data_IF_112681818299
#
_entry.id   IF_112681818299
#
_cell.length_a   1.000
_cell.length_b   1.000
_cell.length_c   1.000
_cell.angle_alpha   90.00
_cell.angle_beta   90.00
_cell.angle_gamma   90.00
#
_symmetry.space_group_name_H-M   'P 1'
#
loop_
_entity.id
_entity.type
_entity.pdbx_description
1 polymer ?
#
# COMPACT_ATOMS: atom_id res chain seq x y z
N UNK A 1 -18.05 20.65 1.55
CA UNK A 1 -16.65 19.78 2.60
C UNK A 1 -16.26 18.63 1.59
N UNK A 2 -14.60 18.69 1.24
CA UNK A 2 -14.50 17.73 0.74
C UNK A 2 -15.03 16.19 1.66
N UNK A 3 -14.91 15.01 0.34
CA UNK A 3 -15.83 13.98 0.63
C UNK A 3 -14.28 13.43 0.66
N UNK A 4 -13.92 12.91 1.99
CA UNK A 4 -12.80 12.29 2.16
C UNK A 4 -13.20 10.37 2.29
N UNK A 5 -12.57 9.90 1.18
CA UNK A 5 -12.77 8.53 0.96
C UNK A 5 -11.63 7.46 2.07
N UNK A 6 -12.14 6.17 2.75
CA UNK A 6 -10.92 5.49 2.77
C UNK A 6 -11.31 3.96 3.01
N UNK A 7 -10.64 3.35 2.89
CA UNK A 7 -10.72 1.65 3.01
C UNK A 7 -10.97 1.31 4.63
N UNK A 8 -12.00 0.54 4.43
CA UNK A 8 -12.30 0.08 5.71
C UNK A 8 -12.10 -0.80 6.15
N UNK A 9 -10.86 -1.40 7.50
CA UNK A 9 -10.26 -1.75 7.90
C UNK A 9 -10.56 -3.51 7.85
N UNK A 10 -11.97 -3.52 8.46
CA UNK A 10 -12.78 -4.44 8.82
C UNK A 10 -13.11 -5.42 7.25
N UNK A 11 -13.80 -4.64 6.47
CA UNK A 11 -14.15 -5.37 4.85
C UNK A 11 -13.70 -5.15 3.75
N UNK A 12 -12.63 -3.94 3.87
CA UNK A 12 -11.37 -3.58 3.11
C UNK A 12 -12.15 -2.80 1.93
N UNK A 13 -13.85 -2.53 1.98
CA UNK A 13 -14.47 -1.60 0.95
C UNK A 13 -13.78 -0.06 0.81
N UNK A 14 -13.98 0.51 -0.01
CA UNK A 14 -13.98 2.04 -0.16
C UNK A 14 -15.36 2.58 1.26
N UNK A 15 -15.07 3.75 1.35
CA UNK A 15 -16.29 4.02 2.24
C UNK A 15 -15.75 5.47 2.31
N UNK A 16 -16.75 6.19 2.50
CA UNK A 16 -17.11 7.55 2.97
C UNK A 16 -17.02 7.77 4.46
N UNK A 17 -15.75 9.08 4.43
CA UNK A 17 -15.70 9.32 5.90
C UNK A 17 -17.12 10.14 6.73
N UNK A 18 -17.22 9.93 7.60
CA UNK A 18 -18.27 11.01 8.05
C UNK A 18 -17.50 12.15 8.70
N UNK A 19 -18.14 13.06 8.47
CA UNK A 19 -17.57 14.61 9.27
C UNK A 19 -16.82 14.68 9.60
N UNK A 20 -15.14 15.24 9.44
CA UNK A 20 -14.02 14.66 10.44
C UNK A 20 -14.34 15.32 11.78
N UNK A 21 -14.84 16.54 11.93
CA UNK A 21 -15.37 17.10 13.49
C UNK A 21 -15.67 15.90 14.18
N UNK A 22 -17.04 15.44 13.83
CA UNK A 22 -17.87 14.70 14.62
C UNK A 22 -17.06 13.65 14.84
N UNK A 23 -15.97 12.54 14.19
CA UNK A 23 -15.44 11.73 14.71
C UNK A 23 -14.27 12.33 15.76
N UNK A 24 -13.71 13.17 15.21
CA UNK A 24 -12.82 13.96 15.97
C UNK A 24 -12.71 14.02 17.24
N UNK A 25 -13.92 14.91 17.70
CA UNK A 25 -14.66 14.95 19.11
C UNK A 25 -15.40 13.96 19.38
N UNK A 26 -15.96 12.87 19.05
CA UNK A 26 -16.53 12.14 19.23
C UNK A 26 -15.70 11.56 20.59
N UNK A 27 -17.08 11.07 21.93
CA UNK A 27 -16.48 9.90 22.95
C UNK A 27 -16.73 8.54 22.74
N UNK A 28 -17.13 8.46 21.63
CA UNK A 28 -17.50 6.86 21.56
C UNK A 28 -16.08 6.26 20.92
N UNK A 29 -15.84 5.51 21.61
CA UNK A 29 -14.36 4.33 21.52
C UNK A 29 -14.62 3.90 19.85
N UNK A 30 -15.41 4.01 19.26
CA UNK A 30 -15.64 3.39 18.03
C UNK A 30 -16.44 4.31 17.18
N UNK A 31 -15.81 5.62 17.05
CA UNK A 31 -16.21 7.03 16.47
C UNK A 31 -16.22 6.42 14.76
N UNK A 32 -15.68 5.55 14.19
CA UNK A 32 -15.68 5.41 12.81
C UNK A 32 -16.81 4.23 12.36
N UNK A 33 -17.68 4.40 11.53
CA UNK A 33 -18.83 3.26 11.14
C UNK A 33 -18.41 3.75 9.33
N UNK A 34 -18.23 1.98 9.04
CA UNK A 34 -18.11 2.08 7.93
C UNK A 34 -19.25 1.81 7.13
N UNK A 35 -19.78 2.90 5.75
CA UNK A 35 -21.07 2.72 5.34
C UNK A 35 -21.27 1.26 4.38
N UNK A 36 -20.62 0.84 4.21
CA UNK A 36 -20.69 -0.69 3.39
C UNK A 36 -20.76 -1.87 4.40
N UNK A 37 -20.24 -2.01 5.29
CA UNK A 37 -20.70 -3.27 6.24
C UNK A 37 -21.25 -3.02 7.83
N UNK A 38 -21.20 -1.69 7.82
CA UNK A 38 -22.06 -0.91 9.49
C UNK A 38 -20.91 -1.15 10.67
N UNK A 39 -20.34 -1.72 10.50
CA UNK A 39 -18.52 -2.23 11.47
C UNK A 39 -18.88 -0.78 12.15
N UNK A 40 -18.47 -0.59 13.33
CA UNK A 40 -17.45 0.73 14.11
C UNK A 40 -16.60 -0.03 14.37
N UNK A 41 -15.39 0.89 14.75
CA UNK A 41 -13.70 0.96 15.07
C UNK A 41 -12.93 1.60 15.50
N UNK A 42 -12.10 1.79 15.65
CA UNK A 42 -11.49 2.90 16.94
C UNK A 42 -10.43 3.68 15.77
N UNK A 43 -10.19 5.09 16.09
CA UNK A 43 -8.85 5.52 15.55
C UNK A 43 -8.32 5.18 14.75
N UNK A 44 -6.95 4.38 16.28
CA UNK A 44 -5.88 3.78 15.63
C UNK A 44 -5.98 2.74 14.37
N UNK A 45 -7.12 1.80 14.64
CA UNK A 45 -7.65 0.80 13.52
C UNK A 45 -7.10 1.31 12.25
N UNK A 46 -8.06 2.60 12.10
CA UNK A 46 -7.89 3.10 10.83
C UNK A 46 -6.48 3.44 10.14
N UNK A 47 -5.92 4.45 11.49
CA UNK A 47 -4.60 4.42 10.82
C UNK A 47 -3.52 3.77 11.06
N UNK A 48 -3.34 2.34 11.87
CA UNK A 48 -2.45 1.32 11.54
C UNK A 48 -2.82 0.65 10.01
N UNK A 49 -4.27 0.49 9.96
CA UNK A 49 -4.64 -0.45 8.43
C UNK A 49 -3.63 0.27 7.39
N UNK A 50 -3.98 1.73 7.28
CA UNK A 50 -3.89 3.00 6.53
C UNK A 50 -2.42 2.92 6.30
N UNK A 51 -1.69 2.98 7.05
CA UNK A 51 -0.17 2.59 6.97
C UNK A 51 0.41 1.30 6.66
N UNK A 52 -0.41 0.77 7.06
CA UNK A 52 0.08 -1.02 6.35
C UNK A 52 0.00 -1.04 4.72
N UNK A 53 -0.91 -0.59 4.56
CA UNK A 53 -1.98 -0.70 3.21
C UNK A 53 -0.97 0.23 2.37
N UNK A 54 -0.74 1.30 2.80
CA UNK A 54 0.08 2.49 2.06
C UNK A 54 1.80 1.84 1.87
N UNK A 55 2.08 1.24 2.71
CA UNK A 55 3.41 0.34 2.70
C UNK A 55 3.37 -1.04 1.99
N UNK A 56 2.95 -1.64 1.98
CA UNK A 56 1.88 -2.77 0.81
C UNK A 56 1.88 -2.92 -0.77
N UNK A 57 1.05 -1.19 -0.52
CA UNK A 57 1.42 -0.93 -2.29
C UNK A 57 2.49 -0.20 -2.77
N UNK A 58 3.22 0.49 -1.96
CA UNK A 58 4.78 1.29 -2.29
C UNK A 58 5.39 -0.18 -2.47
N UNK A 59 5.62 -1.36 -1.59
CA UNK A 59 6.86 -2.51 -1.82
C UNK A 59 6.06 -3.48 -3.13
N UNK A 60 5.14 -3.33 -3.16
CA UNK A 60 4.19 -3.96 -4.72
C UNK A 60 4.85 -3.18 -5.76
N UNK A 61 4.43 -1.97 -5.87
CA UNK A 61 5.02 -1.15 -7.14
C UNK A 61 6.34 -1.37 -7.23
N UNK A 62 7.22 -1.20 -6.21
CA UNK A 62 9.02 -1.72 -6.39
C UNK A 62 9.09 -3.22 -6.74
N UNK A 63 8.33 -4.01 -6.52
CA UNK A 63 8.51 -5.07 -6.63
C UNK A 63 8.25 -5.44 -8.24
N UNK A 64 7.30 -4.65 -9.16
CA UNK A 64 6.93 -4.83 -10.16
C UNK A 64 8.19 -4.09 -10.77
N UNK A 65 8.97 -2.77 -10.82
CA UNK A 65 9.36 -2.41 -11.34
C UNK A 65 10.96 -3.09 -11.42
N UNK A 66 11.13 -3.88 -10.65
CA UNK A 66 12.40 -4.67 -10.36
C UNK A 66 12.12 -5.94 -11.49
N UNK A 67 10.92 -6.41 -11.66
CA UNK A 67 10.82 -7.31 -12.80
C UNK A 67 11.11 -7.27 -14.32
N UNK A 68 11.29 -5.58 -14.33
CA UNK A 68 11.45 -5.71 -15.70
C UNK A 68 12.62 -5.29 -15.85
N UNK A 69 13.12 -4.69 -15.01
CA UNK A 69 15.41 -4.92 -14.83
C UNK A 69 15.67 -5.90 -14.45
N UNK A 70 14.94 -7.15 -14.24
CA UNK A 70 15.89 -8.58 -14.38
C UNK A 70 16.08 -9.28 -15.45
N UNK A 71 15.43 -8.58 -16.93
CA UNK A 71 15.93 -9.33 -17.93
C UNK A 71 16.76 -8.57 -18.99
N UNK A 72 17.43 -7.92 -18.14
CA UNK A 72 18.79 -7.58 -18.56
C UNK A 72 20.31 -8.10 -17.98
N UNK A 73 20.57 -9.22 -18.18
CA UNK A 73 21.92 -9.68 -17.96
C UNK A 73 21.98 -11.09 -18.77
N UNK A 74 22.21 -10.14 -19.73
CA UNK A 74 23.07 -11.01 -21.50
C UNK A 74 24.84 -11.21 -20.97
N UNK A 75 25.21 -12.30 -20.14
CA UNK A 75 26.16 -12.92 -20.30
C UNK A 75 26.88 -12.65 -21.49
N UNK A 76 27.72 -11.45 -21.34
CA UNK A 76 29.04 -11.35 -22.87
C UNK A 76 29.98 -12.24 -21.95
N UNK A 77 30.23 -13.91 -22.55
CA UNK A 77 31.79 -13.90 -22.77
C UNK A 77 32.56 -13.17 -23.60
N UNK A 78 33.61 -12.94 -22.45
CA UNK A 78 34.87 -12.51 -23.09
C UNK A 78 35.47 -12.97 -24.53
N UNK A 79 36.12 -12.64 -25.51
CA UNK A 79 36.99 -13.53 -25.76
C UNK A 79 37.82 -13.51 -25.59
N UNK A 80 38.85 -15.25 -24.48
CA UNK A 80 40.17 -14.98 -24.75
C UNK A 80 40.90 -15.21 -25.56
N UNK A 81 42.17 -14.17 -25.96
CA UNK A 81 43.27 -14.25 -26.91
C UNK A 81 43.92 -15.22 -26.51
N UNK A 82 44.04 -16.70 -26.96
CA UNK A 82 45.55 -17.01 -26.26
C UNK A 82 46.46 -16.70 -27.52
N UNK A 83 47.68 -15.88 -27.22
CA UNK A 83 48.82 -15.82 -28.14
C UNK A 83 49.23 -17.33 -28.12
N UNK A 84 48.95 -18.03 -29.42
CA UNK A 84 50.41 -19.24 -29.82
C UNK A 84 51.98 -18.67 -30.05
N UNK A 85 52.58 -18.85 -29.47
CA UNK A 85 54.31 -18.51 -29.85
C UNK A 85 54.43 -19.62 -30.68
N UNK A 86 54.67 -19.74 -31.24
CA UNK A 86 56.00 -20.86 -32.65
C UNK A 86 57.41 -20.23 -31.64
#
# INVERSE_FOLDING_TARGET
MPNINYCCPKCGKLTELSCIENIRNSPDIHPLKCSACGTGFRKEELLAFTKQKAEAMVKQALSKMQKHISGSSEKAPYPTYTKKHS
#
